data_IF_191030527878
#
_entry.id   IF_191030527878
#
_cell.length_a   1.000
_cell.length_b   1.000
_cell.length_c   1.000
_cell.angle_alpha   90.00
_cell.angle_beta   90.00
_cell.angle_gamma   90.00
#
_symmetry.space_group_name_H-M   'P 1'
#
loop_
_entity.id
_entity.type
_entity.pdbx_description
1 polymer ?
#
# COMPACT_ATOMS: atom_id res chain seq x y z
N UNK A 1 6.57 6.15 3.16
CA UNK A 1 6.23 7.12 1.97
C UNK A 1 7.27 8.10 1.97
N UNK A 2 7.18 8.69 1.07
CA UNK A 2 8.22 9.89 0.38
C UNK A 2 7.25 11.01 -0.44
N UNK A 3 7.99 11.89 0.12
CA UNK A 3 8.02 12.87 -0.89
C UNK A 3 8.86 13.41 -1.29
N UNK A 4 8.83 13.94 -2.97
CA UNK A 4 9.95 14.18 -3.46
C UNK A 4 9.73 15.48 -4.57
N UNK A 5 10.41 16.12 -4.62
CA UNK A 5 10.33 17.39 -5.66
C UNK A 5 11.68 16.97 -6.77
N UNK A 6 11.01 16.85 -8.49
CA UNK A 6 11.66 16.73 -9.55
C UNK A 6 12.42 18.03 -9.91
N UNK A 7 14.03 18.11 -9.89
CA UNK A 7 14.12 19.44 -10.48
C UNK A 7 13.82 19.13 -12.04
N UNK A 8 14.00 20.05 -13.03
CA UNK A 8 13.79 20.49 -14.29
C UNK A 8 14.77 19.89 -15.23
N UNK A 9 15.26 19.37 -16.39
CA UNK A 9 16.46 18.87 -16.64
C UNK A 9 17.65 19.58 -16.94
N UNK A 10 18.34 19.64 -15.62
CA UNK A 10 19.85 19.55 -15.29
C UNK A 10 20.91 18.75 -17.03
N UNK A 11 21.05 19.86 -18.27
CA UNK A 11 21.61 18.67 -18.56
C UNK A 11 23.34 18.70 -18.47
N UNK A 12 23.56 18.03 -17.93
CA UNK A 12 25.38 17.88 -17.50
C UNK A 12 26.08 18.22 -19.12
N UNK A 13 26.73 19.46 -19.27
CA UNK A 13 27.56 19.39 -20.26
C UNK A 13 28.56 18.24 -20.37
N UNK A 14 28.60 16.97 -19.62
CA UNK A 14 29.96 16.10 -19.67
C UNK A 14 29.22 14.80 -20.25
N UNK A 15 27.94 14.76 -20.13
CA UNK A 15 27.12 13.64 -20.83
C UNK A 15 25.87 14.27 -20.71
N UNK A 16 25.90 13.68 -22.65
CA UNK A 16 24.46 14.08 -23.26
C UNK A 16 23.05 13.56 -22.61
N UNK A 17 23.26 12.64 -21.33
CA UNK A 17 22.21 12.15 -20.84
C UNK A 17 21.48 13.06 -20.22
N UNK A 18 20.10 13.44 -20.53
CA UNK A 18 19.49 13.37 -18.95
C UNK A 18 18.85 13.06 -17.96
N UNK A 19 19.84 13.53 -16.66
CA UNK A 19 19.35 13.27 -15.58
C UNK A 19 18.27 13.44 -14.46
N UNK A 20 17.50 12.73 -14.50
CA UNK A 20 16.20 13.27 -13.85
C UNK A 20 16.49 13.46 -12.18
N UNK A 21 16.96 14.49 -11.88
CA UNK A 21 16.97 14.56 -10.30
C UNK A 21 15.69 14.77 -9.65
N UNK A 22 16.18 14.14 -8.54
CA UNK A 22 14.16 14.27 -7.55
C UNK A 22 15.10 14.52 -6.21
N UNK A 23 14.83 15.60 -5.25
CA UNK A 23 14.95 15.69 -4.34
C UNK A 23 14.18 15.48 -3.07
N UNK A 24 14.54 14.34 -1.92
CA UNK A 24 13.36 14.01 -1.05
C UNK A 24 13.51 15.08 -0.20
N UNK A 25 12.37 15.58 -0.45
CA UNK A 25 11.68 16.98 0.59
C UNK A 25 10.88 15.56 1.78
N UNK A 26 10.31 15.20 1.99
CA UNK A 26 10.37 14.36 3.29
C UNK A 26 10.12 12.81 3.15
N UNK A 27 10.52 11.95 4.43
CA UNK A 27 10.33 10.78 4.51
C UNK A 27 9.55 10.25 6.02
N UNK A 28 8.56 9.04 5.55
CA UNK A 28 7.98 8.38 6.92
C UNK A 28 8.27 7.27 6.91
N UNK A 29 7.57 6.82 7.52
CA UNK A 29 7.45 5.30 7.76
C UNK A 29 6.62 4.67 9.33
N UNK A 30 6.21 3.32 9.09
CA UNK A 30 5.58 2.57 10.03
C UNK A 30 5.97 1.48 10.01
N UNK A 31 6.01 0.65 11.09
CA UNK A 31 6.32 -0.80 11.51
C UNK A 31 4.97 -1.58 10.87
N UNK A 32 4.38 -1.01 9.86
CA UNK A 32 2.83 -1.98 9.51
C UNK A 32 3.54 -2.01 8.26
N UNK A 33 3.35 -3.54 7.53
CA UNK A 33 3.42 -3.97 6.15
C UNK A 33 2.37 -5.22 5.69
N UNK A 34 2.42 -5.84 4.87
CA UNK A 34 1.96 -6.76 4.34
C UNK A 34 1.72 -8.10 5.72
N UNK A 35 2.82 -8.22 6.24
CA UNK A 35 2.35 -9.56 7.04
C UNK A 35 2.05 -9.05 8.32
N UNK A 36 1.54 -7.79 8.74
CA UNK A 36 0.60 -7.62 9.96
C UNK A 36 -0.74 -7.77 9.41
N UNK A 37 -0.82 -7.12 8.38
CA UNK A 37 -2.75 -7.62 8.01
C UNK A 37 -2.99 -8.63 7.99
N UNK A 38 -1.90 -9.90 7.48
CA UNK A 38 -1.47 -11.28 7.55
C UNK A 38 -2.41 -11.78 8.72
N UNK A 39 -1.32 -11.03 9.79
CA UNK A 39 -1.21 -11.21 11.06
C UNK A 39 -2.55 -11.01 12.03
N UNK A 40 -3.67 -9.90 12.03
CA UNK A 40 -4.59 -9.50 11.96
C UNK A 40 -5.84 -10.17 11.51
N UNK A 41 -5.76 -10.89 10.19
CA UNK A 41 -6.40 -11.90 9.69
C UNK A 41 -6.81 -13.21 10.54
N UNK A 42 -5.95 -13.83 10.69
CA UNK A 42 -5.66 -14.81 11.67
C UNK A 42 -5.75 -14.22 13.29
N UNK A 43 -5.32 -13.66 13.67
CA UNK A 43 -5.70 -13.08 15.12
C UNK A 43 -8.01 -12.95 15.05
N UNK A 44 -8.43 -12.54 14.03
CA UNK A 44 -9.87 -12.30 13.96
C UNK A 44 -10.09 -13.58 14.14
N UNK A 45 -9.57 -14.57 13.18
CA UNK A 45 -10.41 -16.00 13.14
C UNK A 45 -10.10 -16.45 14.26
N UNK A 46 -8.63 -16.48 14.72
CA UNK A 46 -8.73 -17.31 16.27
C UNK A 46 -9.63 -16.94 17.64
N UNK A 47 -10.02 -15.56 17.55
CA UNK A 47 -10.39 -14.87 18.13
C UNK A 47 -11.85 -14.45 18.57
N UNK A 48 -12.35 -14.70 17.69
CA UNK A 48 -13.59 -15.06 17.13
C UNK A 48 -14.61 -15.84 16.84
N UNK A 49 -13.56 -16.85 16.57
CA UNK A 49 -14.14 -18.33 16.41
C UNK A 49 -13.75 -19.21 16.37
N UNK A 50 -12.18 -19.31 17.07
CA UNK A 50 -11.69 -20.86 17.64
C UNK A 50 -10.77 -21.36 16.47
N UNK A 51 -10.87 -20.97 15.53
CA UNK A 51 -10.35 -21.97 13.94
C UNK A 51 -8.67 -21.49 14.18
N UNK A 52 -8.56 -22.21 13.62
CA UNK A 52 -6.79 -22.67 13.37
C UNK A 52 -6.38 -22.31 12.04
N UNK A 53 -6.13 -21.15 11.53
CA UNK A 53 -5.58 -20.47 10.87
C UNK A 53 -4.08 -20.11 10.21
N UNK A 54 -3.66 -20.11 8.94
CA UNK A 54 -1.96 -19.85 9.41
C UNK A 54 -1.71 -18.47 8.56
N UNK A 55 -0.69 -17.67 8.38
CA UNK A 55 -0.35 -16.47 7.86
C UNK A 55 0.02 -17.00 6.11
N UNK A 56 -0.26 -17.85 5.37
CA UNK A 56 -0.04 -18.37 4.08
C UNK A 56 -1.55 -18.05 3.87
N UNK A 57 -2.73 -18.70 4.68
CA UNK A 57 -3.55 -18.62 4.20
C UNK A 57 -4.03 -17.45 4.62
N UNK A 58 -3.89 -16.67 5.28
CA UNK A 58 -4.63 -15.09 5.33
C UNK A 58 -3.60 -14.34 4.63
N UNK A 59 -2.72 -14.84 3.58
CA UNK A 59 -2.05 -13.56 2.51
C UNK A 59 -2.87 -14.03 1.06
N UNK A 60 -3.39 -15.82 0.90
CA UNK A 60 -4.01 -15.75 -0.10
C UNK A 60 -5.40 -14.95 0.02
N UNK A 61 -6.22 -14.59 1.32
CA UNK A 61 -7.46 -14.35 1.54
C UNK A 61 -7.15 -12.70 0.94
N UNK A 62 -6.36 -11.92 1.58
CA UNK A 62 -5.79 -10.65 1.43
C UNK A 62 -5.13 -10.47 0.26
N UNK A 63 -4.51 -10.76 -0.44
CA UNK A 63 -4.60 -10.43 -1.61
C UNK A 63 -5.76 -11.17 -2.71
N UNK A 64 -6.68 -11.87 -2.34
CA UNK A 64 -7.88 -11.76 -3.14
C UNK A 64 -9.12 -10.95 -2.73
N UNK A 65 -9.11 -10.71 -1.87
CA UNK A 65 -10.17 -9.15 -1.56
C UNK A 65 -9.39 -7.77 -2.03
N UNK A 66 -7.85 -7.94 -2.01
CA UNK A 66 -7.23 -6.39 -2.84
C UNK A 66 -7.44 -6.47 -4.55
N UNK A 67 -7.83 -7.86 -4.68
CA UNK A 67 -7.58 -7.96 -6.31
C UNK A 67 -8.87 -7.32 -6.65
N UNK A 68 -8.94 -6.24 -8.14
CA UNK A 68 -9.89 -6.00 -8.56
C UNK A 68 -10.90 -6.87 -9.12
N UNK A 69 -10.44 -8.50 -9.34
CA UNK A 69 -11.39 -9.21 -10.29
C UNK A 69 -12.37 -9.57 -9.04
N UNK A 70 -12.41 -9.51 -8.23
CA UNK A 70 -13.90 -9.84 -7.01
C UNK A 70 -14.84 -8.69 -7.39
N UNK A 71 -15.58 -8.67 -8.85
CA UNK A 71 -16.56 -7.52 -9.24
C UNK A 71 -17.91 -8.02 -8.65
N UNK A 72 -17.89 -8.92 -8.52
CA UNK A 72 -19.29 -10.12 -8.35
C UNK A 72 -19.87 -10.45 -7.34
N UNK A 73 -18.52 -11.31 -6.49
CA UNK A 73 -19.28 -11.66 -5.10
C UNK A 73 -18.18 -11.10 -4.15
N UNK A 74 -18.71 -10.23 -2.95
CA UNK A 74 -18.95 -9.25 -2.29
C UNK A 74 -17.52 -10.73 -1.15
N UNK A 75 -17.69 -11.69 -1.36
CA UNK A 75 -17.55 -12.40 -0.32
C UNK A 75 -16.57 -13.79 -0.64
N UNK A 76 -15.76 -13.71 0.11
CA UNK A 76 -14.41 -15.53 -0.94
C UNK A 76 -14.58 -16.21 0.71
N UNK A 77 -14.85 -17.14 -0.11
CA UNK A 77 -14.98 -18.41 0.66
C UNK A 77 -13.90 -18.92 1.17
N UNK A 78 -13.41 -19.38 2.51
CA UNK A 78 -12.35 -20.07 3.08
C UNK A 78 -12.78 -20.98 3.89
N UNK A 79 -12.48 -22.12 3.76
CA UNK A 79 -12.36 -24.04 4.63
C UNK A 79 -11.31 -23.40 5.47
N UNK A 80 -11.84 -23.75 7.05
CA UNK A 80 -10.63 -23.46 8.14
C UNK A 80 -11.07 -24.71 8.92
N UNK A 81 -9.82 -25.34 9.46
CA UNK A 81 -10.21 -26.73 10.19
C UNK A 81 -10.27 -25.82 11.65
N UNK A 82 -11.11 -26.35 12.22
CA UNK A 82 -12.10 -26.40 14.00
C UNK A 82 -10.89 -27.29 14.63
N UNK A 83 -10.92 -26.51 16.02
CA UNK A 83 -10.07 -26.66 17.17
C UNK A 83 -10.17 -28.58 17.06
N UNK A 84 -11.88 -28.70 16.75
CA UNK A 84 -11.91 -31.00 16.77
C UNK A 84 -11.32 -31.37 15.05
N UNK A 85 -10.42 -30.71 14.22
CA UNK A 85 -10.41 -31.21 13.09
C UNK A 85 -10.88 -31.05 12.10
N UNK A 86 -12.45 -30.43 12.06
CA UNK A 86 -13.37 -30.76 10.86
C UNK A 86 -13.21 -29.23 10.25
N UNK A 87 -13.62 -29.57 9.29
CA UNK A 87 -13.72 -28.33 8.25
C UNK A 87 -15.02 -27.55 8.10
N UNK A 88 -14.38 -26.37 8.00
CA UNK A 88 -15.66 -25.19 7.95
C UNK A 88 -15.38 -24.26 7.29
N UNK A 89 -16.29 -23.60 6.31
CA UNK A 89 -16.43 -23.08 5.62
C UNK A 89 -17.07 -21.37 6.14
N UNK A 90 -15.99 -20.51 5.78
CA UNK A 90 -16.41 -19.54 6.14
C UNK A 90 -15.89 -18.23 4.88
N UNK A 91 -17.05 -17.32 5.24
CA UNK A 91 -16.86 -16.18 3.92
C UNK A 91 -16.34 -14.97 4.54
N UNK A 92 -15.37 -14.59 4.20
CA UNK A 92 -15.11 -13.06 4.33
C UNK A 92 -15.49 -12.37 3.31
N UNK A 93 -15.72 -10.96 3.61
CA UNK A 93 -16.49 -9.93 2.81
C UNK A 93 -15.43 -8.73 2.63
N UNK A 94 -15.29 -8.16 1.85
CA UNK A 94 -14.37 -7.04 1.50
C UNK A 94 -14.46 -6.00 2.92
N UNK A 95 -16.30 -5.51 3.34
CA UNK A 95 -16.44 -5.09 4.25
C UNK A 95 -16.16 -5.42 5.73
N UNK A 96 -15.60 -7.14 5.56
CA UNK A 96 -15.32 -7.60 7.00
C UNK A 96 -13.73 -7.08 7.26
N UNK A 97 -12.95 -7.23 5.56
CA UNK A 97 -11.81 -7.53 5.56
C UNK A 97 -10.90 -5.93 6.28
N UNK A 98 -11.77 -4.78 5.60
CA UNK A 98 -11.50 -3.24 6.01
C UNK A 98 -12.32 -2.98 7.35
N UNK A 99 -13.19 -3.83 7.96
CA UNK A 99 -13.48 -3.38 9.57
C UNK A 99 -12.02 -4.06 10.56
N UNK A 100 -11.49 -5.10 9.79
CA UNK A 100 -10.44 -6.15 10.32
C UNK A 100 -8.96 -5.04 10.93
N UNK A 101 -9.08 -4.04 9.73
CA UNK A 101 -7.88 -2.85 9.15
C UNK A 101 -8.20 -1.65 10.32
N UNK A 102 -9.16 -1.37 9.80
CA UNK A 102 -9.63 -0.26 10.96
C UNK A 102 -9.42 -0.46 11.99
N UNK A 103 -9.99 -1.66 12.82
CA UNK A 103 -9.97 -2.18 14.22
C UNK A 103 -8.62 -2.12 14.93
N UNK A 104 -7.55 -2.62 13.70
CA UNK A 104 -6.13 -2.32 14.19
C UNK A 104 -5.81 -1.03 13.87
N UNK A 105 -6.73 0.23 13.77
CA UNK A 105 -5.67 1.28 13.44
C UNK A 105 -5.09 1.48 12.52
N UNK A 106 -5.08 0.95 11.55
CA UNK A 106 -4.49 1.08 10.43
C UNK A 106 -4.97 3.35 9.85
N UNK A 107 -6.47 3.39 9.49
CA UNK A 107 -6.34 4.70 9.46
C UNK A 107 -6.21 5.74 10.70
N UNK A 108 -5.11 5.40 11.60
CA UNK A 108 -5.09 6.17 12.58
C UNK A 108 -3.61 6.15 12.16
N UNK A 109 -3.22 5.31 11.62
CA UNK A 109 -1.46 4.83 10.97
C UNK A 109 -0.89 5.73 9.98
N UNK A 110 -2.05 5.50 8.86
CA UNK A 110 -1.84 6.83 7.78
C UNK A 110 -2.09 8.33 8.19
N UNK A 111 -3.04 8.43 8.64
CA UNK A 111 -3.20 10.00 9.34
C UNK A 111 -1.51 10.17 9.90
N UNK A 112 -1.03 9.71 10.52
CA UNK A 112 0.05 10.02 11.12
C UNK A 112 1.12 10.13 10.31
N UNK A 113 1.25 9.09 9.51
CA UNK A 113 2.07 9.56 8.48
C UNK A 113 1.85 10.70 7.42
N UNK A 114 0.69 11.25 6.91
CA UNK A 114 0.65 11.96 6.12
C UNK A 114 0.86 13.45 6.77
N UNK A 115 0.25 13.40 8.06
CA UNK A 115 0.89 14.75 9.08
C UNK A 115 2.09 14.93 9.21
N UNK A 116 3.01 13.68 9.54
CA UNK A 116 4.50 13.79 9.13
C UNK A 116 5.21 14.36 7.93
N UNK A 117 4.93 13.80 6.87
CA UNK A 117 5.03 14.62 6.00
C UNK A 117 4.49 15.65 5.55
N UNK A 118 3.74 16.09 6.07
CA UNK A 118 3.22 17.47 6.16
C UNK A 118 3.93 18.51 6.90
N UNK A 119 4.61 17.80 8.11
CA UNK A 119 5.27 18.56 8.86
C UNK A 119 6.71 19.08 8.39
N UNK A 120 7.02 17.95 7.54
CA UNK A 120 8.46 18.07 6.52
C UNK A 120 8.11 18.94 5.70
N UNK A 121 8.03 18.94 4.79
CA UNK A 121 7.16 19.15 3.52
C UNK A 121 7.37 21.15 4.24
N UNK A 122 6.40 21.13 4.85
CA UNK A 122 6.46 22.75 5.57
C UNK A 122 7.36 24.03 6.00
N UNK A 123 8.95 22.62 6.61
CA UNK A 123 9.77 23.09 6.75
C UNK A 123 10.78 23.17 5.74
N UNK A 124 10.45 22.60 4.24
CA UNK A 124 11.49 23.24 3.22
C UNK A 124 10.46 23.65 2.16
N UNK A 125 9.44 24.86 2.65
CA UNK A 125 8.79 25.70 2.30
C UNK A 125 7.60 24.47 0.96
N UNK A 126 7.76 23.52 1.09
CA UNK A 126 6.42 23.12 0.21
C UNK A 126 5.10 22.72 0.75
N UNK A 127 3.93 22.38 0.02
CA UNK A 127 3.04 22.00 0.78
C UNK A 127 2.67 20.77 0.02
N UNK A 128 1.95 19.84 0.81
CA UNK A 128 1.23 18.43 0.60
C UNK A 128 -0.27 18.57 -0.40
N UNK A 129 -0.68 19.84 -0.39
CA UNK A 129 -1.28 20.55 -1.29
C UNK A 129 -1.18 20.68 -2.68
N UNK A 130 -0.30 20.78 -2.78
CA UNK A 130 0.78 20.83 -4.07
C UNK A 130 1.01 19.93 -5.14
N UNK A 131 0.82 18.69 -4.32
CA UNK A 131 1.16 17.54 -4.96
C UNK A 131 0.84 17.55 -6.67
N UNK A 132 1.50 16.87 -7.77
CA UNK A 132 1.05 16.76 -9.12
C UNK A 132 0.06 15.61 -9.41
N UNK A 133 0.75 14.62 -8.30
CA UNK A 133 1.04 12.95 -8.29
C UNK A 133 1.33 12.29 -7.22
N UNK A 134 0.22 11.12 -6.57
CA UNK A 134 1.23 10.18 -5.86
C UNK A 134 0.91 8.44 -6.37
N UNK A 135 2.10 8.27 -6.41
CA UNK A 135 2.58 6.85 -6.89
C UNK A 135 2.70 5.82 -5.79
N UNK A 136 1.32 4.75 -6.00
CA UNK A 136 1.67 3.95 -4.86
C UNK A 136 2.31 2.67 -5.20
N UNK A 137 3.51 1.99 -4.54
CA UNK A 137 4.06 0.73 -4.81
C UNK A 137 3.95 0.05 -3.58
N UNK A 138 4.27 -1.05 -3.70
CA UNK A 138 4.42 -2.45 -3.43
C UNK A 138 2.60 -3.17 -2.87
N UNK A 139 2.85 -4.49 -2.64
CA UNK A 139 1.33 -5.06 -2.23
C UNK A 139 0.57 -4.79 -1.69
N UNK A 140 1.03 -4.18 -0.69
CA UNK A 140 0.02 -3.87 0.76
C UNK A 140 -0.86 -2.23 0.32
N UNK A 141 -0.52 -1.43 -1.34
CA UNK A 141 -0.96 -0.53 -1.59
C UNK A 141 -1.83 -0.42 -2.33
N UNK A 142 -2.43 -2.18 -2.76
CA UNK A 142 -3.38 -2.62 -3.53
C UNK A 142 -4.69 -2.80 -2.86
N UNK A 143 -4.79 -2.58 -1.60
CA UNK A 143 -5.81 -2.49 -0.74
C UNK A 143 -6.88 -1.42 -0.78
N UNK A 144 -7.93 -1.77 -1.21
CA UNK A 144 -8.93 -0.15 -2.33
C UNK A 144 -9.31 0.54 -0.39
N UNK A 145 -9.35 -0.10 0.35
CA UNK A 145 -9.14 1.24 1.81
C UNK A 145 -7.91 1.83 1.64
N UNK A 146 -7.04 1.60 1.09
CA UNK A 146 -5.74 2.75 0.97
C UNK A 146 -5.26 3.31 0.00
N UNK A 147 -6.27 3.34 -0.94
CA UNK A 147 -6.69 3.92 -2.04
C UNK A 147 -7.84 5.25 -1.86
N UNK A 148 -9.20 4.54 -1.44
CA UNK A 148 -9.85 5.41 -0.30
C UNK A 148 -9.29 6.44 0.29
N UNK A 149 -9.07 6.28 1.35
CA UNK A 149 -8.59 7.25 2.30
C UNK A 149 -7.78 7.92 1.56
N UNK A 150 -6.70 8.03 0.98
CA UNK A 150 -6.11 8.87 -0.26
C UNK A 150 -6.62 9.47 -0.70
N UNK A 151 -7.64 8.57 -1.60
CA UNK A 151 -8.34 10.00 -2.53
C UNK A 151 -9.53 10.82 -1.96
N UNK A 152 -9.70 10.54 -0.73
CA UNK A 152 -10.87 11.20 0.54
C UNK A 152 -9.61 12.67 1.04
N UNK A 153 -8.27 12.34 1.56
CA UNK A 153 -7.51 13.24 2.15
C UNK A 153 -7.30 14.37 1.33
N UNK A 154 -7.07 13.94 -0.05
CA UNK A 154 -6.23 14.55 -1.03
C UNK A 154 -6.88 14.32 -2.34
N UNK A 155 -7.49 15.22 -2.07
CA UNK A 155 -9.01 15.08 -3.77
C UNK A 155 -8.33 15.87 -4.95
N UNK A 156 -8.95 15.12 -6.00
CA UNK A 156 -7.93 15.94 -7.30
C UNK A 156 -6.26 15.59 -7.75
N UNK A 157 -6.37 14.81 -7.10
CA UNK A 157 -4.91 14.07 -7.43
C UNK A 157 -4.99 12.78 -8.22
N UNK A 158 -3.78 12.82 -9.22
CA UNK A 158 -3.70 11.88 -9.66
C UNK A 158 -2.95 10.74 -9.00
N UNK A 159 -3.57 9.77 -8.85
CA UNK A 159 -3.20 8.33 -8.09
C UNK A 159 -2.97 7.18 -9.02
N UNK A 160 -1.23 7.22 -9.20
CA UNK A 160 -0.65 6.11 -10.28
C UNK A 160 -0.35 5.18 -9.12
N UNK A 161 -1.03 3.35 -9.75
CA UNK A 161 -0.78 2.62 -9.04
C UNK A 161 0.32 1.79 -10.07
N UNK A 162 1.35 1.36 -10.42
CA UNK A 162 2.31 0.73 -11.15
C UNK A 162 2.01 -0.70 -10.54
N UNK A 163 2.56 -1.63 -11.87
CA UNK A 163 2.51 -3.29 -11.01
C UNK A 163 3.43 -3.07 -9.89
N UNK A 164 2.52 -3.80 -8.82
CA UNK A 164 3.39 -3.76 -7.63
C UNK A 164 4.86 -4.29 -7.25
N UNK A 165 5.16 -5.42 -8.60
CA UNK A 165 6.59 -6.25 -7.76
C UNK A 165 7.63 -5.54 -8.91
N UNK A 166 6.46 -5.32 -9.94
CA UNK A 166 7.98 -5.06 -10.88
C UNK A 166 8.25 -3.20 -10.76
N UNK A 167 7.58 -2.64 -10.23
CA UNK A 167 8.17 -1.12 -10.07
C UNK A 167 9.34 -1.03 -9.36
N UNK A 168 9.93 -1.80 -8.69
CA UNK A 168 11.41 -1.62 -7.70
C UNK A 168 12.08 -2.47 -8.70
N UNK A 169 11.80 -3.21 -9.35
CA UNK A 169 12.76 -3.48 -10.55
C UNK A 169 12.71 -2.41 -11.57
N UNK A 170 11.67 -2.31 -12.24
CA UNK A 170 11.95 -1.16 -13.48
C UNK A 170 12.88 -0.05 -12.99
N UNK A 171 12.20 0.43 -12.02
CA UNK A 171 12.94 1.80 -11.15
C UNK A 171 14.81 1.28 -10.95
N UNK A 172 14.93 0.40 -10.71
CA UNK A 172 16.38 0.30 -10.41
C UNK A 172 16.87 -0.03 -11.55
N UNK A 173 16.41 -0.38 -12.72
CA UNK A 173 16.58 -0.92 -13.99
C UNK A 173 17.06 0.53 -14.98
N UNK A 174 15.62 1.47 -14.17
CA UNK A 174 16.04 2.94 -14.91
C UNK A 174 17.11 3.95 -14.58
N UNK A 175 17.70 3.37 -13.26
CA UNK A 175 18.93 4.19 -12.61
C UNK A 175 19.99 3.77 -13.15
N UNK A 176 20.41 2.59 -14.03
CA UNK A 176 21.55 2.01 -14.45
C UNK A 176 21.92 2.65 -15.87
N UNK A 177 23.39 3.10 -16.03
CA UNK A 177 24.16 3.82 -16.54
C UNK A 177 23.82 3.06 -18.55
N UNK A 178 23.04 3.56 -19.40
CA UNK A 178 23.21 2.75 -20.55
C UNK A 178 21.92 1.87 -20.83
N UNK A 179 20.96 1.49 -19.84
CA UNK A 179 20.18 1.05 -19.79
C UNK A 179 18.93 2.17 -21.18
N UNK A 180 18.43 1.54 -22.37
CA UNK A 180 17.04 2.19 -22.13
C UNK A 180 16.10 1.20 -22.08
N UNK A 181 14.79 1.72 -21.58
CA UNK A 181 13.75 1.26 -21.04
C UNK A 181 12.55 1.99 -21.80
#
# INVERSE_FOLDING_TARGET
AELLKFKGNDVSSISKQKIRCAEIIGKTGSKIGGKDFDQWIVDFFISNNKYATNLLKAEEIKCKLSSSVIKYENKYKISLLTEQNQEKDFYLSKELFEKILCENNLINHLNSLLKDLSNQARGKFCSVDELSAIILVGGGSQIPLIKEWIAKKIPEIEIMSPPPIESIAIGALAMTPGVKI
#
